data_IF_462316857274
#
_entry.id   IF_462316857274
#
_cell.length_a   1.000
_cell.length_b   1.000
_cell.length_c   1.000
_cell.angle_alpha   90.00
_cell.angle_beta   90.00
_cell.angle_gamma   90.00
#
_symmetry.space_group_name_H-M   'P 1'
#
loop_
_entity.id
_entity.type
_entity.pdbx_description
1 polymer ?
#
# COMPACT_ATOMS: atom_id res chain seq x y z
N UNK A 1 1.34 1.53 -7.80
CA UNK A 1 -0.09 0.84 -8.94
C UNK A 1 -0.86 -0.49 -7.87
N UNK A 2 -2.09 -0.85 -7.70
CA UNK A 2 -2.48 -2.19 -7.42
C UNK A 2 -2.20 -2.98 -8.82
N UNK A 3 -1.90 -4.69 -7.93
CA UNK A 3 -1.56 -5.42 -8.16
C UNK A 3 -1.91 -6.80 -8.05
N UNK A 4 -2.52 -7.97 -8.87
CA UNK A 4 -3.22 -8.98 -8.59
C UNK A 4 -1.92 -9.79 -7.16
N UNK A 5 -3.09 -9.93 -5.86
CA UNK A 5 -2.12 -9.92 -4.73
C UNK A 5 -2.90 -11.87 -5.19
N UNK A 6 -3.89 -12.21 -4.30
CA UNK A 6 -4.52 -13.42 -3.99
C UNK A 6 -6.35 -13.69 -5.05
N UNK A 7 -6.00 -14.97 -5.67
CA UNK A 7 -7.18 -14.85 -6.65
C UNK A 7 -7.30 -16.63 -6.87
N UNK A 8 -8.36 -16.68 -7.28
CA UNK A 8 -9.31 -17.98 -8.23
C UNK A 8 -10.11 -17.73 -9.59
N UNK A 9 -9.57 -17.75 -10.99
CA UNK A 9 -10.27 -17.40 -11.79
C UNK A 9 -10.96 -18.83 -12.89
N UNK A 10 -11.00 -20.15 -12.24
CA UNK A 10 -11.19 -20.66 -12.93
C UNK A 10 -12.84 -20.65 -13.59
N UNK A 11 -13.28 -21.66 -14.58
CA UNK A 11 -14.55 -21.55 -15.17
C UNK A 11 -15.45 -21.61 -14.33
N UNK A 12 -16.06 -20.90 -14.26
CA UNK A 12 -17.62 -21.23 -13.79
C UNK A 12 -18.95 -22.46 -14.15
N UNK A 13 -19.02 -23.30 -12.85
CA UNK A 13 -19.77 -24.32 -13.02
C UNK A 13 -20.91 -24.66 -12.16
N UNK A 14 -21.08 -23.92 -10.49
CA UNK A 14 -21.37 -24.32 -9.94
C UNK A 14 -21.86 -22.57 -8.99
N UNK A 15 -22.73 -22.47 -7.98
CA UNK A 15 -22.83 -21.37 -7.40
C UNK A 15 -23.12 -21.24 -6.03
N UNK A 16 -23.29 -20.53 -5.35
CA UNK A 16 -23.28 -20.54 -3.44
C UNK A 16 -25.13 -19.52 -3.27
N UNK A 17 -25.82 -19.55 -3.32
CA UNK A 17 -27.02 -18.65 -2.99
C UNK A 17 -26.82 -18.31 -1.44
N UNK A 18 -27.00 -16.94 -0.85
CA UNK A 18 -26.93 -16.94 0.27
C UNK A 18 -27.73 -15.50 0.48
N UNK A 19 -28.29 -15.53 1.87
CA UNK A 19 -28.97 -14.17 2.55
C UNK A 19 -29.38 -13.93 3.63
N UNK A 20 -30.07 -12.76 4.38
CA UNK A 20 -30.37 -13.08 5.99
C UNK A 20 -29.01 -12.48 6.48
N UNK A 21 -29.44 -12.46 7.74
CA UNK A 21 -28.63 -12.21 8.90
C UNK A 21 -28.00 -13.29 9.35
N UNK A 22 -27.65 -14.52 9.16
CA UNK A 22 -27.00 -15.76 9.63
C UNK A 22 -26.78 -16.73 8.68
N UNK A 23 -26.75 -16.89 7.35
CA UNK A 23 -26.36 -17.35 6.06
C UNK A 23 -25.53 -16.66 5.06
N UNK A 24 -24.02 -16.61 5.11
CA UNK A 24 -23.32 -16.01 4.44
C UNK A 24 -22.57 -16.98 4.09
N UNK A 25 -21.82 -16.38 2.51
CA UNK A 25 -21.01 -17.00 1.63
C UNK A 25 -19.64 -15.92 2.03
N UNK A 26 -18.84 -17.11 2.29
CA UNK A 26 -17.16 -16.82 2.29
C UNK A 26 -15.94 -17.73 1.87
N UNK A 27 -15.03 -17.22 1.28
CA UNK A 27 -13.86 -17.95 1.05
C UNK A 27 -12.44 -17.69 2.01
N UNK A 28 -11.97 -18.50 2.16
CA UNK A 28 -10.40 -18.24 2.83
C UNK A 28 -9.58 -18.03 2.04
N UNK A 29 -8.42 -17.33 2.24
CA UNK A 29 -7.17 -16.89 0.89
C UNK A 29 -5.98 -16.91 2.03
N UNK A 30 -4.97 -17.13 1.75
CA UNK A 30 -3.45 -17.16 2.29
C UNK A 30 -2.75 -16.25 1.36
N UNK A 31 -2.09 -15.30 1.67
CA UNK A 31 -1.11 -14.26 1.71
C UNK A 31 -0.09 -15.23 0.74
N UNK A 32 0.67 -14.88 -0.94
CA UNK A 32 1.82 -15.97 -1.03
C UNK A 32 1.30 -17.20 -1.36
N UNK A 33 -0.27 -17.94 -1.66
CA UNK A 33 -0.50 -19.24 -2.02
C UNK A 33 -0.35 -18.83 -3.58
N UNK A 34 -1.15 -18.47 -4.01
CA UNK A 34 -1.12 -18.25 -5.51
C UNK A 34 -0.05 -16.62 -5.73
N UNK A 35 -0.04 -15.65 -4.79
CA UNK A 35 0.46 -14.38 -5.23
C UNK A 35 1.76 -14.54 -4.88
N UNK A 36 2.01 -13.37 -4.40
CA UNK A 36 4.05 -12.79 -4.19
C UNK A 36 3.82 -12.68 -2.40
N UNK A 37 4.34 -14.00 -1.69
CA UNK A 37 4.69 -13.57 -0.24
C UNK A 37 5.26 -12.99 0.71
N UNK A 38 4.48 -11.37 -0.03
CA UNK A 38 5.07 -10.41 1.27
C UNK A 38 3.69 -9.56 1.75
N UNK A 39 4.08 -8.65 2.41
CA UNK A 39 3.25 -7.77 3.05
C UNK A 39 2.18 -7.38 2.18
N UNK A 40 0.96 -6.98 2.09
CA UNK A 40 0.18 -6.48 0.75
C UNK A 40 -0.87 -5.39 1.71
N UNK A 41 -1.32 -4.28 0.92
CA UNK A 41 -2.23 -3.46 1.74
C UNK A 41 -3.44 -4.40 0.89
N UNK A 42 -4.60 -4.06 0.94
CA UNK A 42 -5.74 -4.04 0.18
C UNK A 42 -6.24 -2.93 -0.19
N UNK A 43 -6.73 -2.97 -1.75
CA UNK A 43 -6.94 -1.81 -2.35
C UNK A 43 -8.73 -2.13 -2.70
N UNK A 44 -8.35 -3.48 -3.54
CA UNK A 44 -10.11 -3.88 -3.77
C UNK A 44 -10.17 -5.22 -4.02
N UNK A 45 -11.59 -5.92 -4.35
CA UNK A 45 -11.90 -6.97 -4.48
C UNK A 45 -12.76 -6.77 -5.96
N UNK A 46 -12.24 -8.08 -6.94
CA UNK A 46 -12.97 -8.15 -7.75
C UNK A 46 -14.00 -9.53 -7.25
N UNK A 47 -15.10 -10.24 -7.48
CA UNK A 47 -15.94 -10.98 -6.79
C UNK A 47 -16.62 -11.25 -7.98
N UNK A 48 -17.06 -12.68 -8.88
CA UNK A 48 -17.95 -13.04 -9.37
C UNK A 48 -19.37 -13.09 -9.13
N UNK A 49 -20.46 -12.54 -8.85
CA UNK A 49 -21.76 -12.03 -8.10
C UNK A 49 -22.47 -12.16 -8.90
N UNK A 50 -23.83 -12.78 -8.87
CA UNK A 50 -24.83 -12.62 -9.34
C UNK A 50 -25.73 -12.53 -8.49
N UNK A 51 -27.05 -11.84 -9.11
CA UNK A 51 -28.86 -11.67 -7.94
C UNK A 51 -29.71 -12.18 -8.53
N UNK A 52 -30.86 -12.23 -7.64
CA UNK A 52 -31.96 -12.12 -8.28
C UNK A 52 -32.52 -10.92 -8.77
N UNK A 53 -33.52 -10.72 -9.78
CA UNK A 53 -34.09 -9.37 -10.19
C UNK A 53 -34.26 -8.52 -9.19
N UNK A 54 -35.11 -8.78 -7.75
CA UNK A 54 -35.88 -8.34 -7.23
C UNK A 54 -35.11 -7.65 -6.01
N UNK A 55 -33.60 -8.33 -6.05
CA UNK A 55 -32.61 -7.92 -4.76
C UNK A 55 -32.11 -6.21 -5.32
N UNK A 56 -32.62 -5.59 -4.09
CA UNK A 56 -32.18 -3.70 -4.08
C UNK A 56 -32.12 -3.65 -2.60
N UNK A 57 -30.78 -3.94 -2.05
CA UNK A 57 -29.96 -3.95 -0.58
C UNK A 57 -28.52 -3.30 -0.76
N UNK A 58 -27.93 -2.99 0.24
CA UNK A 58 -26.27 -3.31 0.35
C UNK A 58 -26.24 -4.36 0.72
N UNK A 59 -25.32 -4.84 -0.16
CA UNK A 59 -24.33 -5.94 0.36
C UNK A 59 -22.99 -5.19 0.81
N UNK A 60 -22.39 -5.62 2.14
CA UNK A 60 -21.24 -5.69 3.04
C UNK A 60 -19.96 -6.86 3.15
N UNK A 61 -19.18 -6.11 2.66
CA UNK A 61 -17.78 -7.37 2.07
C UNK A 61 -17.14 -6.87 2.95
N UNK A 62 -16.45 -8.21 4.33
CA UNK A 62 -15.61 -7.84 5.13
C UNK A 62 -14.21 -8.97 4.72
N UNK A 63 -13.04 -8.77 5.24
CA UNK A 63 -12.03 -9.23 5.59
C UNK A 63 -11.85 -9.30 7.07
N UNK A 64 -11.66 -10.84 7.80
CA UNK A 64 -11.23 -11.00 8.96
C UNK A 64 -9.99 -12.23 8.97
N UNK A 65 -9.64 -12.05 10.35
CA UNK A 65 -8.69 -13.33 10.72
C UNK A 65 -9.58 -14.38 10.91
N UNK A 66 -8.73 -15.64 10.88
CA UNK A 66 -9.16 -16.80 11.21
C UNK A 66 -8.84 -17.22 12.41
N UNK A 67 -9.61 -17.73 13.29
CA UNK A 67 -9.07 -18.77 14.39
C UNK A 67 -8.45 -19.90 14.13
N UNK A 68 -8.02 -20.99 15.08
CA UNK A 68 -7.32 -21.96 14.84
C UNK A 68 -8.17 -23.72 13.90
N UNK A 69 -9.28 -22.96 14.18
CA UNK A 69 -10.38 -24.01 13.80
C UNK A 69 -11.44 -23.68 12.37
N UNK A 70 -10.37 -22.44 11.84
CA UNK A 70 -10.88 -21.89 10.76
C UNK A 70 -12.70 -20.70 10.61
N UNK A 71 -12.50 -20.77 11.67
CA UNK A 71 -14.04 -19.94 11.88
C UNK A 71 -13.20 -17.77 11.75
N UNK A 72 -14.14 -17.27 11.19
CA UNK A 72 -13.86 -15.74 11.14
C UNK A 72 -13.39 -15.36 13.03
N UNK A 73 -12.53 -14.96 13.04
CA UNK A 73 -12.35 -14.10 14.50
C UNK A 73 -11.87 -12.44 14.61
N UNK A 74 -11.95 -11.79 15.69
CA UNK A 74 -11.64 -10.40 15.84
C UNK A 74 -12.93 -9.30 15.14
N UNK A 75 -11.96 -8.11 14.81
CA UNK A 75 -12.38 -7.17 14.23
C UNK A 75 -12.26 -7.33 13.01
N UNK A 76 -13.36 -6.59 12.64
CA UNK A 76 -13.22 -6.56 10.62
C UNK A 76 -11.91 -5.53 10.26
N UNK A 77 -11.29 -6.27 9.34
CA UNK A 77 -10.01 -5.77 9.27
C UNK A 77 -9.98 -4.68 8.33
N UNK A 78 -10.71 -5.21 7.15
CA UNK A 78 -11.57 -4.48 5.67
C UNK A 78 -12.34 -4.65 5.40
N UNK A 79 -12.94 -3.35 4.96
CA UNK A 79 -14.14 -3.69 4.73
C UNK A 79 -14.86 -2.79 2.99
N UNK A 80 -15.72 -3.32 2.93
CA UNK A 80 -16.82 -2.97 1.12
C UNK A 80 -18.25 -2.40 1.28
N UNK A 81 -18.22 -1.75 0.74
CA UNK A 81 -20.50 -2.13 0.44
C UNK A 81 -20.56 -1.98 -1.24
N UNK A 82 -21.52 -2.80 -2.01
CA UNK A 82 -21.58 -2.26 -2.97
C UNK A 82 -23.63 -2.83 -2.80
N UNK A 83 -24.19 -1.59 -3.82
CA UNK A 83 -25.36 -1.66 -4.00
C UNK A 83 -26.16 -3.01 -5.11
N UNK A 84 -26.63 -3.95 -4.63
CA UNK A 84 -26.69 -5.21 -5.34
C UNK A 84 -27.62 -5.10 -6.96
N UNK A 85 -28.48 -3.68 -6.87
CA UNK A 85 -28.66 -3.10 -8.27
C UNK A 85 -27.75 -3.29 -9.55
N UNK A 86 -26.47 -2.91 -8.60
CA UNK A 86 -24.84 -2.59 -10.20
C UNK A 86 -24.78 -4.24 -10.55
N UNK A 87 -25.02 -5.59 -9.38
CA UNK A 87 -25.11 -6.40 -9.89
C UNK A 87 -25.88 -7.14 -10.80
N UNK A 88 -24.92 -7.84 -11.45
CA UNK A 88 -25.93 -8.22 -12.83
C UNK A 88 -27.42 -9.67 -12.73
N UNK A 89 -28.18 -10.01 -12.84
CA UNK A 89 -29.10 -10.62 -12.81
C UNK A 89 -28.82 -12.21 -13.21
N UNK A 90 -27.71 -12.31 -14.50
CA UNK A 90 -27.22 -13.54 -14.74
C UNK A 90 -26.59 -13.92 -14.33
N UNK A 91 -25.63 -15.08 -14.22
CA UNK A 91 -24.65 -15.89 -13.71
C UNK A 91 -23.57 -15.54 -15.51
N UNK A 92 -22.80 -15.19 -15.20
CA UNK A 92 -21.40 -14.88 -16.27
C UNK A 92 -19.93 -15.28 -15.59
N UNK A 93 -19.04 -15.31 -16.36
CA UNK A 93 -17.84 -15.12 -15.84
C UNK A 93 -17.05 -14.15 -15.77
N UNK A 94 -17.99 -12.84 -15.22
CA UNK A 94 -17.56 -11.51 -15.00
C UNK A 94 -17.55 -11.45 -13.18
N UNK A 95 -17.20 -9.71 -13.59
CA UNK A 95 -16.41 -9.31 -12.15
C UNK A 95 -17.30 -7.97 -11.78
N UNK A 96 -17.88 -7.97 -10.35
CA UNK A 96 -18.25 -6.50 -9.63
C UNK A 96 -17.00 -6.30 -9.02
N UNK A 97 -16.55 -4.97 -8.96
CA UNK A 97 -15.44 -4.63 -8.43
C UNK A 97 -15.82 -3.65 -6.73
N UNK A 98 -15.18 -3.93 -6.38
CA UNK A 98 -15.79 -3.53 -4.74
C UNK A 98 -14.33 -2.20 -4.17
N UNK A 99 -14.08 -1.31 -4.12
CA UNK A 99 -13.54 -0.52 -2.57
C UNK A 99 -13.81 -1.32 -1.62
N UNK A 100 -11.72 -1.12 -1.39
CA UNK A 100 -11.59 -1.78 0.14
C UNK A 100 -11.32 -0.56 1.21
N UNK A 101 -11.35 -0.96 2.11
CA UNK A 101 -10.78 0.06 3.33
C UNK A 101 -9.27 0.22 3.15
N UNK A 102 -8.22 0.48 3.15
CA UNK A 102 -6.79 -0.06 3.53
C UNK A 102 -6.38 -0.51 4.85
N UNK A 103 -5.91 -1.77 4.60
CA UNK A 103 -5.31 -2.65 5.94
C UNK A 103 -4.11 -3.50 5.35
N UNK A 104 -3.46 -3.52 5.57
CA UNK A 104 -1.77 -4.66 5.64
C UNK A 104 -2.43 -6.05 5.84
N UNK A 105 -2.11 -6.49 4.97
CA UNK A 105 -2.35 -8.50 4.89
C UNK A 105 -0.88 -9.37 5.16
N UNK A 106 -0.39 -9.79 5.95
CA UNK A 106 0.77 -10.41 6.69
C UNK A 106 1.09 -11.67 5.65
N UNK A 107 2.27 -11.36 4.92
CA UNK A 107 2.66 -12.81 4.37
C UNK A 107 1.80 -14.08 5.38
N UNK A 108 2.39 -14.78 4.34
CA UNK A 108 1.75 -16.34 4.78
C UNK A 108 0.96 -16.54 6.10
N UNK A 109 -0.52 -15.51 5.95
CA UNK A 109 -1.22 -15.57 7.06
C UNK A 109 -2.88 -15.57 6.07
N UNK A 110 -3.12 -16.65 6.88
CA UNK A 110 -5.02 -16.34 6.11
C UNK A 110 -6.05 -15.77 6.96
N UNK A 111 -6.33 -15.48 5.93
CA UNK A 111 -7.54 -14.38 6.32
C UNK A 111 -9.16 -15.03 5.29
N UNK A 112 -10.13 -14.07 5.43
CA UNK A 112 -11.58 -14.63 5.12
C UNK A 112 -12.08 -13.68 4.33
N UNK A 113 -12.61 -13.17 3.44
CA UNK A 113 -13.26 -12.85 2.78
C UNK A 113 -14.97 -13.06 2.91
N UNK A 114 -15.81 -12.34 3.33
CA UNK A 114 -17.19 -12.58 3.98
C UNK A 114 -17.95 -11.80 3.09
N UNK A 115 -19.15 -12.25 2.72
CA UNK A 115 -20.01 -11.26 1.46
C UNK A 115 -21.47 -11.85 2.83
N UNK A 116 -22.11 -10.24 3.54
CA UNK A 116 -23.30 -10.18 4.28
C UNK A 116 -24.82 -9.46 3.96
N UNK A 117 -25.74 -9.87 3.94
CA UNK A 117 -26.80 -9.40 2.73
C UNK A 117 -27.98 -9.32 4.23
N UNK A 118 -27.87 -9.14 5.50
CA UNK A 118 -28.75 -8.71 6.08
C UNK A 118 -30.32 -8.83 5.66
N UNK A 119 -30.52 -7.95 4.90
CA UNK A 119 -31.77 -7.43 4.35
C UNK A 119 -32.21 -8.00 3.36
N UNK A 120 -31.65 -9.46 2.73
CA UNK A 120 -31.75 -10.32 2.03
C UNK A 120 -32.73 -11.21 2.52
N UNK A 121 -33.64 -12.24 1.51
CA UNK A 121 -34.35 -13.58 1.82
C UNK A 121 -34.56 -14.49 1.13
N UNK A 122 -34.57 -15.36 1.64
CA UNK A 122 -34.86 -17.00 0.17
C UNK A 122 -35.83 -16.28 -1.38
N UNK A 123 -36.26 -15.13 -1.31
CA UNK A 123 -36.79 -14.72 -2.62
C UNK A 123 -35.69 -14.30 -3.38
N UNK A 124 -35.34 -13.02 -2.54
CA UNK A 124 -34.25 -12.22 -2.79
C UNK A 124 -32.85 -12.22 -2.57
N UNK A 125 -32.25 -12.71 -2.98
CA UNK A 125 -30.70 -13.46 -2.62
C UNK A 125 -29.95 -13.36 -3.94
N UNK A 126 -28.31 -13.16 -3.14
CA UNK A 126 -27.03 -13.08 -3.92
C UNK A 126 -26.09 -14.48 -3.95
N UNK A 127 -25.60 -14.20 -4.96
CA UNK A 127 -25.15 -15.42 -5.48
C UNK A 127 -23.85 -15.02 -5.55
N UNK A 128 -22.60 -15.95 -5.20
CA UNK A 128 -21.68 -16.42 -5.84
C UNK A 128 -21.11 -17.33 -6.89
N UNK A 129 -20.68 -16.82 -7.40
CA UNK A 129 -20.06 -18.23 -8.61
C UNK A 129 -18.77 -18.41 -8.00
N UNK A 130 -19.23 -20.15 -8.19
CA UNK A 130 -17.48 -20.87 -7.63
C UNK A 130 -17.75 -22.05 -8.62
N UNK A 131 -16.23 -22.88 -8.85
CA UNK A 131 -16.13 -23.82 -9.39
C UNK A 131 -15.60 -25.15 -8.28
N UNK A 132 -16.36 -26.30 -8.95
CA UNK A 132 -16.37 -27.65 -8.28
C UNK A 132 -15.74 -28.60 -9.03
N UNK A 133 -14.78 -29.65 -9.01
CA UNK A 133 -14.34 -29.51 -7.84
C UNK A 133 -12.90 -27.82 -7.78
N UNK A 134 -13.14 -27.14 -6.31
CA UNK A 134 -12.34 -26.38 -5.77
C UNK A 134 -11.05 -26.77 -6.18
N UNK A 135 -10.33 -25.73 -6.38
CA UNK A 135 -8.70 -26.22 -6.58
C UNK A 135 -7.58 -24.83 -6.43
N UNK A 136 -8.12 -24.08 -5.58
CA UNK A 136 -7.39 -23.08 -4.99
C UNK A 136 -6.53 -23.65 -4.22
N UNK A 137 -5.15 -23.19 -4.33
CA UNK A 137 -4.05 -23.89 -3.02
C UNK A 137 -4.43 -22.97 -1.60
N UNK A 138 -4.77 -21.79 -1.64
CA UNK A 138 -4.44 -20.91 -0.65
C UNK A 138 -6.34 -21.07 0.16
N UNK A 139 -7.12 -21.71 0.10
CA UNK A 139 -8.14 -21.92 1.40
C UNK A 139 -9.58 -22.69 0.53
N UNK A 140 -10.65 -22.26 1.10
CA UNK A 140 -12.04 -22.82 0.65
C UNK A 140 -12.51 -21.79 0.97
N UNK A 141 -13.25 -22.50 -0.23
CA UNK A 141 -14.91 -22.11 -0.07
C UNK A 141 -15.76 -22.47 1.53
N UNK A 142 -16.50 -21.03 2.38
CA UNK A 142 -17.05 -21.27 3.08
C UNK A 142 -18.56 -21.14 3.63
N UNK A 143 -19.28 -21.43 4.24
CA UNK A 143 -20.98 -20.87 4.11
C UNK A 143 -20.30 -20.37 6.00
N UNK A 144 -21.23 -19.64 6.75
CA UNK A 144 -21.25 -19.04 7.91
C UNK A 144 -22.72 -19.46 8.09
N UNK A 145 -23.09 -20.35 8.76
CA UNK A 145 -24.80 -20.33 9.06
C UNK A 145 -24.78 -20.34 10.53
N UNK A 146 -25.57 -19.68 11.22
CA UNK A 146 -25.78 -19.66 12.71
C UNK A 146 -24.43 -19.77 13.44
N UNK A 147 -23.54 -19.21 13.17
CA UNK A 147 -22.38 -18.92 13.79
C UNK A 147 -21.56 -20.09 13.74
N UNK A 148 -21.96 -20.88 12.88
CA UNK A 148 -20.91 -21.87 12.50
C UNK A 148 -20.13 -21.87 11.20
N UNK A 149 -19.04 -22.35 10.57
CA UNK A 149 -18.49 -22.36 10.25
C UNK A 149 -18.31 -23.41 9.13
N UNK A 150 -18.72 -23.77 7.56
CA UNK A 150 -18.79 -24.76 7.43
C UNK A 150 -17.87 -24.96 5.89
N UNK A 151 -16.61 -25.83 5.44
CA UNK A 151 -16.19 -26.06 4.32
C UNK A 151 -16.25 -26.42 3.75
N UNK A 152 -16.41 -26.29 2.39
CA UNK A 152 -17.37 -26.52 1.12
C UNK A 152 -16.24 -27.63 0.11
N UNK A 153 -16.53 -28.20 -0.82
CA UNK A 153 -15.39 -29.10 -2.20
C UNK A 153 -15.12 -27.57 -3.23
N UNK A 154 -15.86 -26.86 -3.11
CA UNK A 154 -15.83 -25.83 -4.31
C UNK A 154 -14.80 -24.42 -4.16
N UNK A 155 -14.35 -23.76 -4.46
CA UNK A 155 -13.99 -22.41 -4.55
C UNK A 155 -14.74 -21.25 -5.21
N UNK A 156 -14.80 -19.89 -4.45
CA UNK A 156 -15.97 -19.07 -5.38
C UNK A 156 -14.82 -18.07 -6.28
N UNK A 157 -14.94 -17.48 -6.75
CA UNK A 157 -14.56 -16.89 -8.06
C UNK A 157 -13.74 -15.25 -7.23
N UNK A 158 -12.49 -15.05 -7.45
CA UNK A 158 -12.11 -13.65 -6.36
C UNK A 158 -10.78 -13.31 -7.05
N UNK A 159 -11.11 -12.19 -7.34
CA UNK A 159 -9.72 -11.51 -7.26
C UNK A 159 -9.44 -10.28 -5.61
N UNK A 160 -8.38 -10.56 -5.20
CA UNK A 160 -7.88 -9.64 -4.56
C UNK A 160 -6.68 -8.47 -4.86
N UNK A 161 -6.86 -7.25 -5.30
CA UNK A 161 -6.44 -6.19 -5.47
C UNK A 161 -5.58 -5.65 -4.87
N UNK A 162 -4.16 -5.50 -4.50
CA UNK A 162 -3.18 -5.15 -3.65
C UNK A 162 -2.01 -3.91 -4.36
N UNK A 163 -1.61 -3.18 -2.99
CA UNK A 163 -0.58 -2.68 -3.14
C UNK A 163 0.52 -3.64 -2.01
N UNK A 164 1.57 -3.98 -2.86
CA UNK A 164 2.69 -4.69 -2.40
C UNK A 164 3.26 -3.79 -1.34
N UNK A 165 3.65 -4.15 -0.08
CA UNK A 165 4.53 -3.26 0.70
C UNK A 165 6.31 -4.20 0.93
N UNK A 166 6.69 -3.44 0.04
CA UNK A 166 8.39 -4.05 -0.67
C UNK A 166 9.24 -3.04 1.12
N UNK A 167 10.04 -4.23 1.26
CA UNK A 167 10.94 -3.48 1.91
C UNK A 167 12.47 -3.00 1.37
N UNK A 168 12.80 -1.85 1.55
CA UNK A 168 13.77 -1.35 0.52
C UNK A 168 15.05 -2.47 -0.02
N UNK A 169 15.67 -2.93 0.97
CA UNK A 169 15.73 -4.12 0.88
C UNK A 169 16.47 -4.50 2.17
N UNK A 170 17.24 -6.47 2.37
CA UNK A 170 16.85 -6.71 3.54
C UNK A 170 18.70 -6.38 4.44
N UNK A 171 19.63 -5.83 3.46
CA UNK A 171 20.61 -5.02 4.35
C UNK A 171 20.34 -4.36 5.33
N UNK A 172 18.98 -3.42 5.38
CA UNK A 172 18.55 -2.14 6.06
C UNK A 172 17.92 -2.46 7.67
N UNK A 173 18.29 -2.65 8.42
CA UNK A 173 17.85 -3.10 9.56
C UNK A 173 16.43 -2.16 10.33
N UNK A 174 15.95 -1.00 10.28
CA UNK A 174 15.19 -0.12 10.42
C UNK A 174 14.18 0.23 9.56
N UNK A 175 13.58 0.41 9.67
CA UNK A 175 12.61 1.64 8.55
C UNK A 175 11.78 2.35 9.77
N UNK A 176 11.15 2.98 9.82
CA UNK A 176 10.23 4.29 9.94
C UNK A 176 9.55 4.72 8.84
N UNK A 177 7.76 4.53 9.20
CA UNK A 177 7.22 5.72 8.55
C UNK A 177 6.75 6.63 8.61
N UNK A 178 6.68 7.59 7.62
CA UNK A 178 6.75 9.31 7.90
C UNK A 178 5.89 9.80 6.88
N UNK A 179 4.63 9.98 7.76
CA UNK A 179 3.22 10.56 7.01
C UNK A 179 3.72 11.82 6.47
N UNK A 180 2.91 11.71 5.14
CA UNK A 180 3.04 13.25 4.65
C UNK A 180 1.85 13.64 4.17
N UNK A 181 0.92 14.76 4.09
CA UNK A 181 -0.01 15.12 3.83
C UNK A 181 -0.19 16.23 2.90
N UNK A 182 -1.02 16.11 1.45
CA UNK A 182 -1.04 17.16 0.64
C UNK A 182 -2.15 17.93 0.95
N UNK A 183 -2.35 18.67 1.26
CA UNK A 183 -3.83 19.90 2.14
C UNK A 183 -4.20 20.21 0.45
N UNK A 184 -3.52 20.40 -0.30
CA UNK A 184 -4.11 21.25 -2.04
C UNK A 184 -5.18 19.70 -2.36
N UNK A 185 -5.53 20.39 -3.23
CA UNK A 185 -7.22 19.69 -3.86
C UNK A 185 -6.86 19.39 -5.22
N UNK A 186 -4.93 19.38 -5.60
CA UNK A 186 -4.60 19.30 -6.64
C UNK A 186 -3.53 17.56 -6.59
N UNK A 187 -2.98 17.03 -7.39
CA UNK A 187 -2.04 16.22 -7.25
C UNK A 187 -0.45 17.02 -7.22
N UNK A 188 0.47 16.42 -6.12
CA UNK A 188 1.56 17.18 -6.35
C UNK A 188 2.45 16.13 -6.73
N UNK A 189 3.57 16.70 -7.54
CA UNK A 189 4.35 15.49 -8.60
C UNK A 189 5.88 15.79 -7.94
N UNK A 190 6.82 15.34 -7.81
CA UNK A 190 8.38 15.97 -7.69
C UNK A 190 8.25 16.78 -6.47
N UNK A 191 7.67 17.08 -5.41
CA UNK A 191 7.38 17.79 -4.83
C UNK A 191 8.51 17.34 -3.58
N UNK A 192 9.35 18.64 -2.58
CA UNK A 192 10.31 18.63 -1.90
C UNK A 192 9.94 18.57 -0.51
N UNK A 193 9.98 17.75 0.32
CA UNK A 193 8.94 17.88 2.16
C UNK A 193 10.47 17.60 3.00
N UNK A 194 10.09 18.65 3.93
CA UNK A 194 11.39 19.19 5.00
C UNK A 194 10.88 18.08 5.77
N UNK A 195 11.54 17.37 6.61
CA UNK A 195 11.39 16.35 7.37
C UNK A 195 13.01 16.72 8.79
N UNK A 196 12.20 16.66 9.87
CA UNK A 196 12.99 16.84 11.27
C UNK A 196 13.60 15.84 12.03
N UNK A 197 14.68 15.36 11.83
CA UNK A 197 14.78 13.99 12.94
C UNK A 197 16.20 14.08 13.59
N UNK A 198 15.93 13.69 15.22
CA UNK A 198 16.94 13.17 15.96
C UNK A 198 17.76 12.30 15.83
N UNK A 199 18.80 12.66 14.79
CA UNK A 199 19.76 11.28 14.57
C UNK A 199 20.79 11.31 15.44
N UNK A 200 21.08 12.20 16.28
CA UNK A 200 22.05 12.09 17.34
C UNK A 200 21.57 11.12 18.46
N UNK A 201 20.09 10.94 18.79
CA UNK A 201 19.52 9.92 19.25
C UNK A 201 20.17 8.34 18.46
N UNK A 202 19.50 8.11 17.51
CA UNK A 202 19.56 7.04 16.56
C UNK A 202 21.25 6.67 16.49
N UNK A 203 21.85 7.67 15.94
CA UNK A 203 23.55 7.61 16.35
C UNK A 203 24.24 7.43 18.17
N UNK A 204 23.65 7.55 18.67
CA UNK A 204 23.66 7.23 20.51
C UNK A 204 23.20 5.72 20.71
N UNK A 205 22.35 5.28 20.22
CA UNK A 205 21.40 3.95 20.48
C UNK A 205 22.56 3.26 19.39
N UNK A 206 23.16 3.62 18.81
CA UNK A 206 23.82 2.47 17.78
C UNK A 206 22.86 1.85 16.92
N UNK A 207 21.92 2.55 16.33
CA UNK A 207 21.00 2.24 15.35
C UNK A 207 21.62 3.22 13.78
N UNK A 208 22.04 3.71 13.80
CA UNK A 208 22.54 4.62 12.86
C UNK A 208 24.15 5.38 13.30
N UNK A 209 25.01 5.53 11.66
CA UNK A 209 25.91 6.15 11.46
C UNK A 209 25.83 7.56 11.83
N UNK A 210 27.30 8.15 12.35
CA UNK A 210 27.53 9.38 12.94
C UNK A 210 27.30 10.44 11.53
N UNK A 211 27.53 9.96 10.54
CA UNK A 211 28.08 10.32 8.96
C UNK A 211 26.52 10.06 8.41
N UNK A 212 25.95 9.81 8.61
CA UNK A 212 24.74 9.11 7.85
C UNK A 212 24.35 8.56 6.51
N UNK A 213 25.76 8.16 5.99
CA UNK A 213 25.79 6.86 5.04
C UNK A 213 24.52 6.31 5.16
N UNK A 214 24.06 5.89 6.42
CA UNK A 214 23.35 4.52 5.87
C UNK A 214 21.59 5.53 6.15
N UNK A 215 21.64 6.17 5.38
CA UNK A 215 20.43 7.00 5.18
C UNK A 215 19.63 6.74 3.63
N UNK A 216 18.31 6.07 3.36
CA UNK A 216 17.44 6.17 2.58
C UNK A 216 16.44 6.48 2.46
N UNK A 217 15.70 6.88 1.93
CA UNK A 217 14.12 7.12 1.45
C UNK A 217 13.50 6.04 0.48
N UNK A 218 12.39 5.64 0.88
CA UNK A 218 11.21 4.81 -0.27
C UNK A 218 10.55 4.53 0.17
N UNK A 219 9.70 4.91 -1.42
CA UNK A 219 8.15 4.91 -1.07
C UNK A 219 7.67 2.91 -0.19
N UNK A 220 6.22 3.15 -0.14
CA UNK A 220 6.10 1.45 0.26
C UNK A 220 6.33 0.00 -0.99
N UNK A 221 6.17 0.46 -2.11
CA UNK A 221 6.65 -0.81 -3.10
C UNK A 221 8.57 -0.57 -2.74
N UNK A 222 9.03 -0.12 -2.20
CA UNK A 222 10.66 0.11 -1.91
C UNK A 222 11.25 1.25 -2.97
N UNK A 223 10.64 1.86 -3.49
CA UNK A 223 11.33 2.67 -4.63
C UNK A 223 12.04 3.82 -3.79
N UNK A 224 13.16 3.96 -4.18
CA UNK A 224 14.45 4.97 -3.78
C UNK A 224 13.56 6.23 -3.80
N UNK A 225 13.47 7.24 -3.13
CA UNK A 225 13.62 8.39 -2.93
C UNK A 225 14.79 9.72 -2.83
N UNK A 226 14.85 10.50 -4.00
CA UNK A 226 15.69 11.37 -3.69
C UNK A 226 15.58 12.10 -2.81
N UNK A 227 16.97 12.40 -1.72
CA UNK A 227 17.07 12.89 -0.77
C UNK A 227 17.98 14.04 -0.59
N UNK A 228 18.00 15.40 0.31
CA UNK A 228 19.67 15.99 0.81
C UNK A 228 19.37 16.55 2.17
N UNK A 229 20.64 15.61 2.65
CA UNK A 229 21.29 16.51 4.04
C UNK A 229 21.44 17.42 4.08
N UNK A 230 20.65 18.98 4.47
CA UNK A 230 20.90 20.22 4.52
C UNK A 230 21.83 20.31 5.71
N UNK A 231 21.68 20.15 6.89
CA UNK A 231 21.69 20.58 8.29
C UNK A 231 23.32 19.85 8.50
N UNK A 232 23.86 18.68 8.09
CA UNK A 232 24.41 17.57 8.70
C UNK A 232 24.05 16.94 9.73
N UNK A 233 25.02 15.81 10.02
CA UNK A 233 24.53 14.88 10.79
C UNK A 233 24.63 14.72 12.20
N UNK A 234 24.41 13.20 12.64
CA UNK A 234 23.85 13.45 14.63
C UNK A 234 23.96 14.87 14.87
N UNK A 235 22.43 15.14 15.01
CA UNK A 235 22.03 16.27 15.58
C UNK A 235 20.73 15.82 16.04
N UNK A 236 20.01 16.73 16.98
CA UNK A 236 18.36 16.91 17.80
C UNK A 236 17.70 17.26 16.31
N UNK A 237 17.83 17.73 15.44
CA UNK A 237 17.36 18.64 14.64
C UNK A 237 17.91 18.31 13.15
N UNK A 238 18.47 17.51 12.82
CA UNK A 238 18.85 17.31 11.36
C UNK A 238 17.60 17.52 10.43
N UNK A 239 18.01 18.44 9.57
CA UNK A 239 17.15 18.81 8.68
C UNK A 239 17.27 17.89 7.13
N UNK A 240 16.36 17.11 6.57
CA UNK A 240 16.28 16.37 5.72
C UNK A 240 15.21 16.95 4.56
N UNK A 241 15.17 17.06 3.39
CA UNK A 241 14.42 17.48 2.21
C UNK A 241 14.37 16.09 1.47
N UNK A 242 13.35 15.82 1.35
CA UNK A 242 12.60 14.13 0.51
C UNK A 242 11.95 15.01 -0.94
N UNK A 243 12.27 14.07 -1.79
CA UNK A 243 11.38 14.61 -3.23
C UNK A 243 10.90 13.36 -3.25
N UNK A 244 9.16 13.90 -2.99
CA UNK A 244 8.34 12.52 -3.23
C UNK A 244 7.71 12.99 -4.51
N UNK A 245 7.89 11.92 -5.17
CA UNK A 245 7.16 11.46 -6.57
C UNK A 245 6.13 12.10 -7.13
N UNK A 246 4.97 11.53 -5.83
CA UNK A 246 3.71 12.19 -6.10
C UNK A 246 2.58 12.17 -4.80
N UNK A 247 2.03 12.46 -4.68
CA UNK A 247 0.86 12.71 -3.40
C UNK A 247 -0.20 13.54 -4.08
N UNK A 248 -1.14 12.26 -4.03
CA UNK A 248 -2.54 12.99 -4.29
C UNK A 248 -3.62 13.69 -3.91
N UNK A 249 -4.35 14.01 -4.63
CA UNK A 249 -5.18 15.74 -4.46
C UNK A 249 -5.76 15.20 -2.72
N UNK A 250 -6.12 16.05 -1.63
CA UNK A 250 -6.29 15.91 -0.21
C UNK A 250 -6.02 14.94 0.43
N UNK A 251 -4.81 13.66 -0.04
CA UNK A 251 -4.18 12.65 0.35
C UNK A 251 -3.03 12.78 0.92
N UNK A 252 -3.11 11.58 1.76
CA UNK A 252 -2.40 11.57 2.83
C UNK A 252 -1.01 9.71 2.31
N UNK A 253 0.06 10.17 2.58
CA UNK A 253 1.21 9.29 1.99
C UNK A 253 2.10 8.71 3.11
N UNK A 254 2.40 7.64 2.98
CA UNK A 254 3.43 7.14 4.00
C UNK A 254 5.05 7.37 2.77
N UNK A 255 6.18 7.97 3.28
CA UNK A 255 7.25 7.70 2.98
C UNK A 255 8.46 6.69 4.37
N UNK A 256 9.14 5.72 3.46
CA UNK A 256 10.23 5.08 4.74
C UNK A 256 11.44 5.95 4.68
N UNK A 257 11.93 6.21 6.09
CA UNK A 257 13.12 6.19 6.12
C UNK A 257 13.57 4.98 6.91
N UNK A 258 14.20 4.28 5.59
CA UNK A 258 15.29 3.01 6.07
C UNK A 258 17.12 3.67 6.57
N UNK A 259 17.35 3.21 8.04
CA UNK A 259 18.98 3.05 8.34
C UNK A 259 19.06 1.66 9.01
N UNK A 260 20.71 1.74 9.80
CA UNK A 260 20.91 0.81 10.41
C UNK A 260 21.95 -0.34 9.50
N UNK A 261 22.07 0.28 8.11
CA UNK A 261 22.99 -0.13 6.95
C UNK A 261 24.49 0.04 7.21
N UNK A 262 25.14 -0.78 7.67
CA UNK A 262 26.37 -0.11 7.74
C UNK A 262 27.47 -0.53 6.87
N UNK A 263 27.17 -0.57 5.89
CA UNK A 263 27.78 -0.83 4.22
C UNK A 263 27.34 -0.08 3.02
N UNK A 264 26.14 1.26 3.93
CA UNK A 264 25.71 1.82 2.87
C UNK A 264 26.72 2.64 2.62
N UNK A 265 26.36 3.42 1.13
CA UNK A 265 27.11 4.70 0.85
C UNK A 265 26.46 5.75 0.99
N UNK A 266 26.40 7.12 1.39
CA UNK A 266 25.82 8.05 0.99
C UNK A 266 25.20 8.32 -0.28
N UNK A 267 23.83 8.32 -0.43
CA UNK A 267 22.96 8.92 -1.50
C UNK A 267 22.43 9.95 -1.73
N UNK A 268 22.90 10.77 -0.54
CA UNK A 268 22.20 12.28 -0.52
C UNK A 268 22.92 13.38 -1.21
N UNK A 269 21.94 13.60 -2.19
CA UNK A 269 22.03 14.47 -3.53
C UNK A 269 21.19 15.71 -3.57
N UNK A 270 21.75 17.03 -3.05
CA UNK A 270 20.70 18.08 -3.09
C UNK A 270 20.52 18.18 -4.97
N UNK A 271 21.07 18.16 -5.43
CA UNK A 271 21.25 17.84 -7.00
C UNK A 271 20.26 17.49 -7.67
N UNK A 272 19.50 16.32 -7.15
CA UNK A 272 18.78 15.04 -7.39
C UNK A 272 17.48 15.50 -6.98
N UNK A 273 17.48 16.11 -5.52
CA UNK A 273 16.21 16.37 -4.75
C UNK A 273 15.80 17.59 -5.00
N UNK A 274 16.29 18.97 -5.70
CA UNK A 274 15.29 19.80 -5.72
C UNK A 274 15.63 20.39 -7.40
N UNK A 275 14.39 20.92 -8.29
CA UNK A 275 14.58 21.18 -9.64
C UNK A 275 15.50 22.40 -9.78
N UNK A 276 15.97 22.91 -9.24
CA UNK A 276 17.58 24.08 -8.96
C UNK A 276 18.04 23.71 -7.72
N UNK A 277 19.46 23.24 -7.94
CA UNK A 277 20.20 22.89 -6.57
C UNK A 277 21.26 23.80 -6.66
N UNK A 278 21.64 25.06 -5.85
CA UNK A 278 22.99 25.74 -5.91
C UNK A 278 23.79 25.00 -4.36
N UNK A 279 24.90 24.67 -4.93
CA UNK A 279 25.74 24.34 -3.17
C UNK A 279 26.30 25.73 -3.57
N UNK A 280 26.52 25.93 -2.19
CA UNK A 280 26.68 27.50 -1.58
C UNK A 280 28.36 27.36 -1.79
N UNK A 281 29.41 25.67 -1.79
CA UNK A 281 30.41 25.57 -1.70
C UNK A 281 31.05 25.22 -3.22
N UNK A 282 30.66 25.17 -4.14
CA UNK A 282 30.71 24.90 -5.35
C UNK A 282 30.22 26.00 -6.99
N UNK A 283 31.23 26.34 -7.04
CA UNK A 283 31.03 27.15 -8.70
C UNK A 283 30.17 26.25 -9.66
N UNK A 284 30.38 24.87 -9.67
CA UNK A 284 30.10 24.03 -10.71
C UNK A 284 28.51 23.92 -11.37
N UNK A 285 28.49 24.16 -12.46
CA UNK A 285 26.48 25.05 -12.42
C UNK A 285 26.97 25.77 -13.34
N UNK A 286 27.41 26.84 -12.91
CA UNK A 286 27.36 28.35 -12.94
C UNK A 286 28.23 28.64 -14.69
N UNK A 287 27.34 29.26 -15.94
CA UNK A 287 28.16 29.69 -16.58
C UNK A 287 27.94 31.13 -16.76
N UNK A 288 29.18 32.45 -16.54
CA UNK A 288 28.75 33.55 -16.67
C UNK A 288 28.97 33.80 -17.97
N UNK A 289 28.82 35.40 -17.96
CA UNK A 289 28.36 36.05 -19.51
C UNK A 289 28.85 37.32 -19.56
N UNK A 290 30.00 37.86 -20.23
CA UNK A 290 30.73 38.78 -20.36
C UNK A 290 31.84 39.07 -19.00
N UNK A 291 32.28 39.90 -18.30
CA UNK A 291 32.76 39.58 -17.22
C UNK A 291 32.66 39.15 -16.07
N UNK A 292 31.46 38.95 -16.10
CA UNK A 292 30.97 38.06 -14.84
C UNK A 292 31.76 37.17 -14.03
N UNK A 293 32.44 36.87 -12.69
CA UNK A 293 33.27 35.67 -12.30
C UNK A 293 32.38 35.51 -11.29
N UNK A 294 31.82 34.24 -11.02
CA UNK A 294 31.55 33.08 -10.02
C UNK A 294 32.85 32.86 -9.25
N UNK A 295 32.49 33.41 -7.70
CA UNK A 295 33.62 32.18 -6.91
C UNK A 295 32.87 31.91 -5.30
N UNK A 296 33.17 31.14 -4.55
CA UNK A 296 32.65 30.42 -3.41
C UNK A 296 32.93 31.55 -2.50
N UNK A 297 32.57 32.06 -1.44
CA UNK A 297 33.10 32.24 0.06
C UNK A 297 32.18 32.39 1.11
N UNK A 298 32.79 31.58 1.95
CA UNK A 298 32.16 30.88 3.16
C UNK A 298 30.66 30.36 2.59
N UNK A 299 29.47 30.62 3.34
CA UNK A 299 28.21 30.71 3.06
C UNK A 299 27.60 30.97 2.21
N UNK A 300 28.26 31.74 0.91
CA UNK A 300 27.90 32.21 -0.20
C UNK A 300 28.92 31.94 -1.48
N UNK A 301 27.77 32.34 -2.62
CA UNK A 301 28.10 32.81 -3.92
C UNK A 301 28.55 33.87 -3.68
N UNK A 302 29.68 34.12 -4.28
CA UNK A 302 29.99 35.79 -4.84
C UNK A 302 30.09 35.93 -6.58
N UNK A 303 29.00 37.19 -6.89
CA UNK A 303 29.25 37.57 -8.24
C UNK A 303 29.77 38.32 -8.18
N UNK A 304 31.40 38.77 -9.23
CA UNK A 304 31.79 39.91 -8.92
C UNK A 304 31.72 40.51 -10.83
N UNK A 305 32.01 41.65 -10.96
CA UNK A 305 33.38 41.82 -12.60
C UNK A 305 34.75 41.08 -12.03
N UNK A 306 35.17 40.99 -13.37
CA UNK A 306 36.58 40.30 -13.32
C UNK A 306 37.02 41.87 -13.52
N UNK A 307 37.23 43.08 -13.89
CA UNK A 307 37.75 44.40 -14.33
C UNK A 307 37.04 44.92 -12.92
N UNK A 308 36.26 45.14 -11.92
CA UNK A 308 35.96 45.75 -10.28
C UNK A 308 36.14 44.52 -9.26
#
# INVERSE_FOLDING_TARGET
MATLGEYYTASYNSQYNFYGVDYYAAQSFTIGAVGTNVAQIIDSLKLSLFRTAGLDITAYIEIKAMDVSGNPTGNVLSSGTIQTTTIPTTPFEGYVTINMTSYELQPSTEYMIIIRTPDADSSNYLSWSAHTPGGYDGGNSKLLYLGTTYDYTNDFLFEIWVILVVWYNANWDYRRAIEVTNNVASALTDFQVLFTLDTAALVTAGKMQADGDDIIFADLAGVAQDYWIESGMNTNTTKIWVEVKTIGASATKDIYLYYGNAGASTASSGANTFEEFFDKDSTAGWTTNGDMVVSTSGDYLKFKSSTN
#
